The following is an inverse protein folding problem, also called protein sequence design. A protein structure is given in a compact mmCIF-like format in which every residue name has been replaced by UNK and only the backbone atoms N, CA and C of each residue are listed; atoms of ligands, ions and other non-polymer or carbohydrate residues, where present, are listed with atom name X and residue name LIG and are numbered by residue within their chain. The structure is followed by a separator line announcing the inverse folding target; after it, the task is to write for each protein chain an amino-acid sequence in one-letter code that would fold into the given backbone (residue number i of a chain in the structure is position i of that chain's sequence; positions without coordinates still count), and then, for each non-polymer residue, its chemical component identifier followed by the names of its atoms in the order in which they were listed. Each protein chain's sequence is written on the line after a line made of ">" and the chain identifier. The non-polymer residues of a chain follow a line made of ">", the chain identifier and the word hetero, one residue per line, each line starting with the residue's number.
data_IF_099645877319
#
_entry.id   IF_099645877319
#
_cell.length_a   1.000
_cell.length_b   1.000
_cell.length_c   1.000
_cell.angle_alpha   90.00
_cell.angle_beta   90.00
_cell.angle_gamma   90.00
#
_symmetry.space_group_name_H-M   'P 1'
#
loop_
_entity.id
_entity.type
_entity.pdbx_description
1 polymer ?
#
# COMPACT_ATOMS: atom_id res chain seq x y z
N UNK A 1 25.52 22.08 -1.71
CA UNK A 1 24.88 20.87 -1.20
C UNK A 1 23.40 21.86 -1.80
N UNK A 2 22.50 21.13 -2.35
CA UNK A 2 20.97 21.31 -2.57
C UNK A 2 20.18 21.19 -1.07
N UNK A 3 19.63 22.72 -1.05
CA UNK A 3 18.49 22.04 0.46
C UNK A 3 17.51 21.66 -0.73
N UNK A 4 16.80 20.48 0.18
CA UNK A 4 15.32 19.87 0.07
C UNK A 4 14.24 21.22 0.37
N UNK A 5 13.35 21.14 -0.71
CA UNK A 5 12.24 22.39 -0.19
C UNK A 5 11.22 21.85 1.07
N UNK A 6 10.60 22.40 1.67
CA UNK A 6 10.26 21.42 3.07
C UNK A 6 8.94 20.39 2.67
N UNK A 7 8.52 20.73 1.06
CA UNK A 7 7.53 19.77 0.70
C UNK A 7 8.08 18.43 0.30
N UNK A 8 8.95 18.87 -0.22
CA UNK A 8 10.45 17.37 -0.17
C UNK A 8 10.49 17.09 0.73
N UNK A 9 10.70 17.04 1.53
CA UNK A 9 10.73 16.84 3.25
C UNK A 9 9.92 16.09 3.84
N UNK A 10 8.66 16.93 3.46
CA UNK A 10 7.34 15.97 4.11
C UNK A 10 6.79 15.09 3.58
N UNK A 11 6.83 14.89 1.96
CA UNK A 11 6.69 13.99 0.97
C UNK A 11 7.63 12.65 1.81
N UNK A 12 8.73 13.05 2.00
CA UNK A 12 9.98 12.03 2.55
C UNK A 12 9.57 11.56 3.93
N UNK A 13 8.81 12.10 4.91
CA UNK A 13 8.64 11.64 5.51
C UNK A 13 7.58 10.83 6.38
N UNK A 14 6.51 11.18 5.18
CA UNK A 14 5.37 10.52 5.10
C UNK A 14 5.54 8.69 3.89
N UNK A 15 6.74 8.83 3.27
CA UNK A 15 7.52 7.85 2.81
C UNK A 15 7.83 6.66 3.85
N UNK A 16 8.75 7.43 4.67
CA UNK A 16 9.10 6.28 6.11
C UNK A 16 8.27 6.08 7.07
N UNK A 17 7.42 6.81 7.07
CA UNK A 17 6.11 6.43 7.80
C UNK A 17 5.23 5.15 6.85
N UNK A 18 4.76 5.45 6.00
CA UNK A 18 4.21 4.42 5.07
C UNK A 18 5.73 3.08 5.12
N UNK A 19 6.19 2.93 4.49
CA UNK A 19 7.56 1.77 4.95
C UNK A 19 7.20 1.32 6.34
N UNK A 20 7.50 1.97 7.52
CA UNK A 20 7.38 1.52 8.59
C UNK A 20 6.30 0.45 9.43
N UNK A 21 5.27 1.14 8.15
CA UNK A 21 3.81 0.61 8.64
C UNK A 21 3.22 -0.02 7.67
N UNK A 22 4.24 -0.58 6.95
CA UNK A 22 3.86 -1.61 5.84
C UNK A 22 3.34 -1.31 4.92
N UNK A 23 2.78 0.13 4.55
CA UNK A 23 1.92 0.53 3.84
C UNK A 23 2.13 0.38 2.29
N UNK A 24 3.56 -0.14 1.86
CA UNK A 24 4.40 0.02 1.07
C UNK A 24 4.81 -1.06 0.12
N UNK A 25 4.19 -1.78 -0.57
CA UNK A 25 4.69 -3.01 -1.21
C UNK A 25 6.31 -2.89 -1.88
N UNK A 26 7.12 -3.37 -1.20
CA UNK A 26 8.71 -3.84 -1.51
C UNK A 26 8.67 -4.85 -2.72
N UNK A 27 9.63 -4.60 -3.63
CA UNK A 27 9.92 -5.62 -4.80
C UNK A 27 9.96 -7.57 -3.99
N UNK A 28 10.40 -7.42 -2.83
CA UNK A 28 10.96 -8.69 -1.93
C UNK A 28 9.12 -8.71 -1.63
N UNK A 29 8.48 -8.37 -1.20
CA UNK A 29 7.21 -8.69 -1.06
C UNK A 29 6.44 -8.90 -1.79
N UNK A 30 6.29 -8.16 -3.33
CA UNK A 30 5.67 -8.61 -4.40
C UNK A 30 6.12 -10.02 -4.98
N UNK A 31 7.01 -10.34 -4.99
CA UNK A 31 7.77 -11.48 -5.40
C UNK A 31 7.31 -12.52 -4.13
N UNK A 32 7.31 -12.75 -2.83
CA UNK A 32 6.89 -13.23 -2.08
C UNK A 32 5.31 -13.73 -2.07
N UNK A 33 4.32 -12.97 -2.44
CA UNK A 33 2.75 -13.01 -2.69
C UNK A 33 3.07 -13.64 -3.62
N UNK A 34 3.50 -13.34 -4.93
CA UNK A 34 3.34 -13.89 -6.62
C UNK A 34 4.14 -15.36 -6.03
N UNK A 35 4.90 -15.71 -5.30
CA UNK A 35 5.66 -17.39 -5.07
C UNK A 35 4.67 -17.93 -4.41
N UNK A 36 3.90 -17.22 -3.25
CA UNK A 36 2.91 -17.97 -2.30
C UNK A 36 1.61 -18.23 -3.31
N UNK A 37 1.01 -17.85 -4.33
CA UNK A 37 -0.12 -18.13 -5.31
C UNK A 37 0.71 -18.59 -6.65
N UNK A 38 2.11 -19.29 -6.59
CA UNK A 38 2.71 -20.20 -7.72
C UNK A 38 2.88 -18.64 -8.78
N UNK A 39 2.64 -18.04 -9.16
CA UNK A 39 2.45 -16.81 -9.86
C UNK A 39 1.16 -17.06 -10.92
N UNK A 40 0.11 -17.61 -10.11
CA UNK A 40 -1.13 -17.51 -10.97
C UNK A 40 -1.95 -16.09 -10.37
N UNK A 41 -1.92 -15.49 -11.87
CA UNK A 41 -2.64 -13.68 -11.80
C UNK A 41 -4.06 -14.26 -10.87
N UNK A 42 -4.69 -15.04 -11.40
CA UNK A 42 -6.76 -14.91 -11.42
C UNK A 42 -6.23 -15.13 -9.35
N UNK A 43 -5.46 -16.01 -8.80
CA UNK A 43 -5.71 -15.86 -7.71
C UNK A 43 -4.75 -14.48 -6.42
N UNK A 44 -3.99 -14.67 -7.17
CA UNK A 44 -3.14 -13.08 -6.74
C UNK A 44 -4.53 -12.36 -6.85
N UNK A 45 -4.88 -12.01 -8.01
CA UNK A 45 -6.28 -10.45 -7.94
C UNK A 45 -6.92 -10.86 -7.31
N UNK A 46 -7.71 -12.16 -6.80
CA UNK A 46 -8.72 -12.53 -6.06
C UNK A 46 -8.06 -11.91 -4.66
N UNK A 47 -7.35 -12.01 -4.45
CA UNK A 47 -6.72 -12.47 -2.97
C UNK A 47 -6.40 -10.79 -2.50
N UNK A 48 -5.80 -9.78 -3.34
CA UNK A 48 -5.80 -8.45 -3.39
C UNK A 48 -7.33 -7.83 -3.23
N UNK A 49 -8.06 -8.55 -4.31
CA UNK A 49 -9.89 -7.80 -4.44
C UNK A 49 -10.46 -8.46 -2.69
N UNK A 50 -10.08 -9.47 -2.48
CA UNK A 50 -10.97 -10.07 -0.90
C UNK A 50 -9.68 -8.88 0.41
N UNK A 51 -8.93 -8.67 0.22
CA UNK A 51 -8.03 -7.87 1.07
C UNK A 51 -8.01 -5.99 0.89
N UNK A 52 -9.00 -5.63 -0.16
CA UNK A 52 -9.20 -4.18 -0.08
C UNK A 52 -9.73 -3.73 0.76
N UNK A 53 -11.10 -4.44 0.96
CA UNK A 53 -12.29 -3.69 1.77
C UNK A 53 -11.71 -3.63 3.68
N UNK A 54 -11.02 -4.07 3.86
CA UNK A 54 -9.88 -4.44 4.97
C UNK A 54 -9.04 -3.42 5.15
N UNK A 55 -8.20 -3.04 3.85
CA UNK A 55 -7.06 -1.93 3.85
C UNK A 55 -7.86 -0.63 3.43
N UNK A 56 -8.64 -0.46 2.82
CA UNK A 56 -9.31 0.66 2.70
C UNK A 56 -11.18 0.08 2.72
N UNK A 57 -11.67 0.20 4.14
CA UNK A 57 -12.79 0.33 4.22
C UNK A 57 -13.56 1.06 3.45
N UNK A 58 -14.63 0.94 2.63
CA UNK A 58 -15.89 1.67 2.50
C UNK A 58 -15.81 3.15 3.17
N UNK A 59 -15.72 4.05 2.64
CA UNK A 59 -16.26 5.36 2.92
C UNK A 59 -17.44 5.26 3.80
N UNK A 60 -17.72 4.89 5.32
CA UNK A 60 -18.73 5.02 6.07
C UNK A 60 -19.68 6.37 5.24
N UNK A 61 -20.20 6.35 4.72
CA UNK A 61 -21.08 7.34 4.10
C UNK A 61 -21.35 8.34 5.29
N UNK A 62 -20.53 9.19 5.28
CA UNK A 62 -20.40 10.74 6.27
C UNK A 62 -21.91 11.50 5.88
N UNK A 63 -22.29 10.83 4.72
CA UNK A 63 -23.49 11.77 3.70
C UNK A 63 -24.98 11.34 3.97
N UNK A 64 -25.36 10.58 5.32
CA UNK A 64 -26.36 10.42 5.77
C UNK A 64 -26.49 10.95 6.96
N UNK A 65 -26.85 12.00 7.04
CA UNK A 65 -26.94 13.05 7.93
C UNK A 65 -28.40 13.61 8.37
#
# INVERSE_FOLDING_TARGET
>A
MKQISNKEYEDWRQYQYDKINGRILQPDTIRFICESYDFDAEKIGQHFLELLPKLCPPETNYWIK
#
